data_IF_788691974514
#
_entry.id   IF_788691974514
#
_cell.length_a   1.000
_cell.length_b   1.000
_cell.length_c   1.000
_cell.angle_alpha   90.00
_cell.angle_beta   90.00
_cell.angle_gamma   90.00
#
_symmetry.space_group_name_H-M   'P 1'
#
loop_
_entity.id
_entity.type
_entity.pdbx_description
1 polymer ?
#
# COMPACT_ATOMS: atom_id res chain seq x y z
N UNK A 1 13.61 1.43 7.15
CA UNK A 1 12.84 1.48 8.59
C UNK A 1 11.17 1.43 8.51
N UNK A 2 10.49 1.18 9.51
CA UNK A 2 8.99 1.24 9.86
C UNK A 2 8.47 1.81 10.32
N UNK A 3 7.69 2.62 9.76
CA UNK A 3 6.88 3.74 10.77
C UNK A 3 5.31 2.87 11.25
N UNK A 4 5.41 3.71 12.50
CA UNK A 4 4.02 3.00 13.17
C UNK A 4 2.63 3.89 12.95
N UNK A 5 1.81 3.55 12.64
CA UNK A 5 0.84 4.96 12.34
C UNK A 5 -0.37 4.20 13.07
N UNK A 6 -0.59 5.31 13.92
CA UNK A 6 -1.46 4.92 15.00
C UNK A 6 -3.28 5.69 14.50
N UNK A 7 -3.32 6.90 14.02
CA UNK A 7 -4.22 8.04 13.67
C UNK A 7 -4.21 8.18 12.29
N UNK A 8 -5.33 8.36 11.45
CA UNK A 8 -6.11 8.50 10.56
C UNK A 8 -5.19 9.84 9.95
N UNK A 9 -4.61 11.00 10.41
CA UNK A 9 -3.78 12.25 10.31
C UNK A 9 -2.66 11.46 10.08
N UNK A 10 -1.92 10.59 11.11
CA UNK A 10 -0.70 10.54 10.88
C UNK A 10 -0.88 9.78 9.56
N UNK A 11 -1.90 8.90 9.02
CA UNK A 11 -2.06 8.24 8.27
C UNK A 11 -1.80 8.92 7.20
N UNK A 12 -2.31 10.17 6.75
CA UNK A 12 -2.21 10.83 5.92
C UNK A 12 -1.29 11.56 5.23
N UNK A 13 -0.50 12.03 6.42
CA UNK A 13 0.94 12.73 6.37
C UNK A 13 1.74 11.71 6.22
N UNK A 14 1.84 10.40 6.19
CA UNK A 14 2.91 9.44 5.77
C UNK A 14 2.79 9.53 4.56
N UNK A 15 1.51 9.14 3.71
CA UNK A 15 1.16 9.26 2.34
C UNK A 15 1.50 10.44 1.41
N UNK A 16 1.36 11.68 1.99
CA UNK A 16 1.88 12.99 1.84
C UNK A 16 3.13 12.70 1.54
N UNK A 17 3.79 12.60 2.63
CA UNK A 17 5.11 12.55 2.79
C UNK A 17 5.79 11.42 2.11
N UNK A 18 5.36 10.21 1.72
CA UNK A 18 6.00 9.84 0.40
C UNK A 18 5.66 9.81 -1.04
N UNK A 19 4.94 10.79 -1.41
CA UNK A 19 4.60 11.52 -2.88
C UNK A 19 4.75 10.48 -3.83
N UNK A 20 6.10 10.29 -4.73
CA UNK A 20 6.56 9.71 -5.63
C UNK A 20 6.31 8.43 -5.38
N UNK A 21 7.13 8.03 -4.35
CA UNK A 21 7.86 6.49 -3.37
C UNK A 21 6.18 5.76 -3.19
N UNK A 22 6.76 4.38 -3.32
CA UNK A 22 6.05 3.50 -3.40
C UNK A 22 5.69 3.68 -1.35
N UNK A 23 4.51 3.33 -1.08
CA UNK A 23 4.06 3.53 0.45
C UNK A 23 3.61 1.87 0.89
N UNK A 24 3.86 1.25 1.50
CA UNK A 24 3.63 -0.05 1.74
C UNK A 24 3.75 -0.35 3.69
N UNK A 25 1.49 -0.43 3.84
CA UNK A 25 1.23 -0.27 4.88
C UNK A 25 0.77 -1.85 5.47
N UNK A 26 1.70 -2.67 6.39
CA UNK A 26 1.10 -3.46 7.01
C UNK A 26 -0.08 -3.73 8.34
N UNK A 27 -1.43 -3.69 8.07
CA UNK A 27 -1.88 -4.21 8.77
C UNK A 27 -2.09 -5.60 10.08
N UNK A 28 -1.28 -5.40 10.94
CA UNK A 28 -1.23 -5.94 12.17
C UNK A 28 -2.05 -6.30 13.24
N UNK A 29 -1.81 -6.94 14.23
CA UNK A 29 -2.34 -7.54 15.44
C UNK A 29 -0.91 -8.19 16.63
N UNK A 30 -1.21 -7.36 17.82
CA UNK A 30 -0.45 -8.49 18.49
C UNK A 30 -0.80 -9.70 19.30
N UNK A 31 -1.58 -9.87 18.93
CA UNK A 31 -2.22 -11.44 19.07
C UNK A 31 -2.31 -12.51 17.86
N UNK A 32 -1.84 -11.57 16.89
CA UNK A 32 -1.91 -12.75 15.55
C UNK A 32 -0.27 -13.06 15.47
N UNK A 33 -0.47 -14.65 15.51
CA UNK A 33 0.69 -15.64 15.24
C UNK A 33 1.74 -15.13 14.14
N UNK A 34 1.09 -15.31 13.01
CA UNK A 34 1.60 -15.33 11.60
C UNK A 34 1.67 -13.80 11.62
N UNK A 35 1.63 -12.83 11.89
CA UNK A 35 2.04 -11.56 11.97
C UNK A 35 3.45 -11.37 12.53
N UNK A 36 3.71 -11.87 13.63
CA UNK A 36 4.85 -12.21 14.06
C UNK A 36 6.37 -12.62 13.51
N UNK A 37 5.84 -13.89 12.40
CA UNK A 37 6.28 -14.35 12.00
C UNK A 37 6.99 -13.26 10.69
N UNK A 38 5.93 -12.70 9.83
CA UNK A 38 6.60 -11.80 8.77
C UNK A 38 6.94 -10.44 9.58
N UNK A 39 6.83 -10.05 10.55
CA UNK A 39 7.60 -8.90 10.79
C UNK A 39 9.39 -8.90 10.65
N UNK A 40 10.14 -9.53 11.12
CA UNK A 40 11.68 -9.65 10.73
C UNK A 40 11.85 -9.44 8.88
N UNK A 41 10.43 -10.13 8.20
CA UNK A 41 11.00 -10.04 7.28
C UNK A 41 10.15 -8.58 6.45
N UNK A 42 9.11 -8.23 6.83
CA UNK A 42 9.06 -6.45 6.54
C UNK A 42 9.90 -5.83 7.14
N UNK A 43 10.51 -5.71 8.57
CA UNK A 43 11.82 -5.03 8.56
C UNK A 43 13.21 -4.96 7.83
N UNK A 44 13.33 -6.41 7.44
CA UNK A 44 14.21 -6.39 6.23
C UNK A 44 14.44 -5.87 4.70
N UNK A 45 13.19 -5.66 4.25
CA UNK A 45 12.37 -5.59 3.01
C UNK A 45 12.76 -3.68 3.26
N UNK A 46 12.38 -3.61 4.55
CA UNK A 46 12.46 -2.15 5.05
C UNK A 46 13.93 -1.07 4.74
N UNK A 47 14.97 -2.00 5.50
CA UNK A 47 16.40 -1.65 5.09
C UNK A 47 16.63 -1.91 3.57
N UNK A 48 16.47 -2.97 3.16
CA UNK A 48 16.84 -3.23 1.60
C UNK A 48 15.96 -2.08 0.30
N UNK A 49 14.95 -1.98 0.98
CA UNK A 49 13.96 -1.00 -0.25
C UNK A 49 13.88 0.72 0.24
N UNK A 50 15.02 1.33 0.55
CA UNK A 50 15.18 2.96 0.78
C UNK A 50 14.16 3.69 0.26
N UNK A 51 13.66 3.40 -1.36
CA UNK A 51 13.12 3.86 -2.01
C UNK A 51 11.39 3.61 -1.66
N UNK A 52 11.30 2.86 -0.85
CA UNK A 52 9.94 2.44 -0.33
C UNK A 52 9.67 3.11 1.38
N UNK A 53 8.56 3.51 1.41
CA UNK A 53 8.37 3.73 2.56
C UNK A 53 7.31 2.51 3.19
N UNK A 54 8.03 2.20 4.09
CA UNK A 54 6.88 0.68 5.19
C UNK A 54 6.49 2.10 6.57
N UNK A 55 5.07 0.75 6.75
CA UNK A 55 4.33 1.66 8.13
C UNK A 55 3.77 0.20 8.44
N UNK A 56 3.57 0.46 9.40
CA UNK A 56 2.35 -0.58 10.25
C UNK A 56 1.49 -0.66 10.99
N UNK A 57 -0.11 -0.65 11.08
CA UNK A 57 -1.38 -0.17 12.06
C UNK A 57 -1.27 -1.49 12.98
N UNK A 58 -1.88 -1.44 13.93
CA UNK A 58 -2.31 -1.82 14.88
C UNK A 58 -3.56 -1.96 14.75
N UNK A 59 -4.28 -2.86 14.30
CA UNK A 59 -5.86 -2.59 13.77
C UNK A 59 -6.34 -2.89 14.97
N UNK A 60 -6.22 -2.88 16.29
CA UNK A 60 -6.62 -2.65 17.37
C UNK A 60 -6.12 -1.56 18.30
N UNK A 61 -5.48 -0.75 17.76
CA UNK A 61 -5.38 0.78 17.78
C UNK A 61 -5.83 1.55 16.95
N UNK A 62 -5.97 1.09 16.09
CA UNK A 62 -6.65 1.86 14.70
C UNK A 62 -7.70 1.56 14.10
N UNK A 63 -8.98 0.96 14.61
CA UNK A 63 -10.02 0.79 14.09
C UNK A 63 -10.53 1.15 13.20
N UNK A 64 -10.24 2.49 13.35
CA UNK A 64 -11.16 3.02 12.25
C UNK A 64 -10.60 3.40 10.66
N UNK A 65 -9.19 3.38 10.58
CA UNK A 65 -8.04 2.53 9.74
C UNK A 65 -8.68 1.73 9.16
N UNK A 66 -8.76 0.52 9.94
CA UNK A 66 -8.99 -0.74 9.65
C UNK A 66 -10.28 -1.27 8.92
N UNK A 67 -11.20 -0.22 9.35
CA UNK A 67 -12.47 -0.59 8.86
C UNK A 67 -12.62 0.72 7.26
N UNK A 68 -12.04 1.79 7.53
CA UNK A 68 -12.04 2.53 6.21
C UNK A 68 -11.32 1.46 5.05
N UNK A 69 -10.04 1.11 5.35
CA UNK A 69 -9.96 0.16 4.59
C UNK A 69 -10.03 -1.16 4.45
N UNK A 70 -11.44 -1.50 5.26
CA UNK A 70 -11.94 -2.75 5.03
C UNK A 70 -11.44 -3.96 5.26
N UNK A 71 -10.26 -3.99 6.34
CA UNK A 71 -9.16 -5.02 6.32
C UNK A 71 -10.42 -6.39 7.62
N UNK A 72 -10.44 -7.49 6.61
CA UNK A 72 -11.31 -8.16 7.81
C UNK A 72 -10.22 -9.56 7.89
N UNK A 73 -8.91 -9.36 7.44
CA UNK A 73 -8.35 -10.58 7.70
C UNK A 73 -6.45 -9.81 8.19
N UNK A 74 -5.53 -10.18 8.96
CA UNK A 74 -4.57 -10.15 8.97
C UNK A 74 -3.89 -11.27 9.12
N UNK A 75 -2.15 -10.81 8.82
CA UNK A 75 -1.23 -9.71 8.13
C UNK A 75 -2.36 -9.64 7.06
N UNK A 76 -2.46 -8.11 6.44
CA UNK A 76 -3.18 -7.62 5.73
C UNK A 76 -2.15 -6.50 4.58
N UNK A 77 -1.69 -6.92 3.34
CA UNK A 77 -0.52 -5.79 2.93
C UNK A 77 -1.55 -4.77 2.41
N UNK A 78 -1.36 -3.37 2.25
CA UNK A 78 -1.55 -2.49 1.33
C UNK A 78 -0.59 -1.38 0.75
N UNK A 79 -0.57 -1.62 -0.29
CA UNK A 79 0.74 -1.00 -1.26
C UNK A 79 -0.27 0.63 -1.74
N UNK A 80 0.78 1.86 -1.76
CA UNK A 80 -0.18 3.08 -2.01
C UNK A 80 1.17 3.72 -2.53
N UNK A 81 0.65 4.33 -4.04
CA UNK A 81 1.72 4.80 -4.94
C UNK A 81 0.79 5.97 -5.64
N UNK A 82 0.98 7.07 -5.58
CA UNK A 82 0.55 8.41 -6.25
C UNK A 82 0.65 7.94 -8.01
N UNK A 83 -0.35 8.06 -8.58
CA UNK A 83 -0.49 7.44 -9.53
C UNK A 83 -0.23 9.05 -10.39
N UNK A 84 1.17 8.97 -11.35
CA UNK A 84 1.24 9.68 -11.85
C UNK A 84 0.49 10.05 -13.42
N UNK A 85 -0.47 11.02 -13.58
CA UNK A 85 -1.55 11.37 -14.30
C UNK A 85 -1.34 10.23 -15.79
N UNK A 86 -2.40 8.89 -15.96
CA UNK A 86 -2.22 8.44 -17.24
C UNK A 86 -2.03 9.78 -18.26
N UNK A 87 -0.90 9.57 -18.89
CA UNK A 87 -0.43 10.29 -20.38
C UNK A 87 -2.17 9.67 -21.20
N UNK A 88 -2.56 10.79 -21.27
CA UNK A 88 -3.39 10.36 -22.20
C UNK A 88 -3.31 9.92 -23.65
N UNK A 89 -3.56 9.17 -24.66
CA UNK A 89 -3.18 8.62 -25.24
C UNK A 89 -3.45 9.69 -26.51
N UNK A 90 -2.22 10.12 -27.53
CA UNK A 90 -2.84 11.12 -28.24
C UNK A 90 -3.67 10.66 -29.10
N UNK A 91 -4.73 11.51 -29.81
CA UNK A 91 -5.58 10.80 -31.21
C UNK A 91 -4.25 10.37 -32.32
N UNK A 92 -4.09 9.73 -33.03
CA UNK A 92 -3.68 8.95 -33.48
C UNK A 92 -2.19 8.04 -33.26
N UNK A 93 -1.70 7.06 -31.69
CA UNK A 93 -1.31 6.27 -31.84
C UNK A 93 -2.19 5.13 -31.62
N UNK A 94 -2.13 4.85 -33.28
CA UNK A 94 -3.15 3.14 -32.44
C UNK A 94 -1.71 1.64 -32.25
N UNK A 95 -2.43 1.13 -30.79
CA UNK A 95 -2.09 0.88 -30.04
C UNK A 95 -1.00 -0.68 -31.11
N UNK A 96 0.00 -0.96 -30.36
CA UNK A 96 0.21 -2.46 -30.73
C UNK A 96 -0.43 -3.49 -30.34
N UNK A 97 -1.26 -3.93 -31.21
CA UNK A 97 -2.04 -5.42 -30.58
C UNK A 97 -0.08 -6.44 -30.37
N UNK A 98 -0.06 -6.34 -29.23
CA UNK A 98 0.81 -7.67 -29.01
C UNK A 98 2.09 -7.60 -27.60
N UNK A 99 1.35 -6.53 -26.52
CA UNK A 99 2.43 -6.94 -25.18
C UNK A 99 1.09 -6.69 -24.31
N UNK A 100 0.60 -7.88 -23.50
CA UNK A 100 0.18 -8.54 -22.71
C UNK A 100 1.37 -8.61 -21.58
N UNK A 101 1.67 -7.50 -21.09
CA UNK A 101 2.36 -7.25 -19.90
C UNK A 101 1.72 -7.36 -18.66
N UNK A 102 2.07 -8.33 -18.06
CA UNK A 102 0.96 -8.87 -16.90
C UNK A 102 1.50 -7.99 -15.80
N UNK A 103 0.26 -7.17 -15.09
CA UNK A 103 0.66 -6.62 -13.72
C UNK A 103 -1.14 -6.01 -13.77
N UNK A 104 -1.37 -7.13 -13.20
CA UNK A 104 -2.79 -6.86 -12.42
C UNK A 104 -3.94 -5.44 -12.54
N UNK A 105 -5.13 -6.01 -13.60
CA UNK A 105 -6.27 -5.23 -13.52
C UNK A 105 -6.95 -4.88 -12.07
N UNK A 106 -6.62 -3.15 -11.79
CA UNK A 106 -7.57 -2.44 -11.85
C UNK A 106 -8.06 -2.84 -9.97
N UNK A 107 -7.86 -1.88 -8.63
CA UNK A 107 -9.06 -1.35 -8.24
C UNK A 107 -8.40 0.10 -7.68
N UNK A 108 -8.95 1.35 -8.83
CA UNK A 108 -9.27 2.67 -8.45
C UNK A 108 -10.11 2.51 -7.54
N UNK A 109 -10.18 3.17 -6.66
CA UNK A 109 -11.61 4.03 -5.83
C UNK A 109 -11.05 5.26 -6.14
N UNK A 110 -12.35 6.07 -6.62
CA UNK A 110 -12.00 7.57 -6.10
C UNK A 110 -12.49 8.30 -4.88
N UNK A 111 -10.80 8.50 -4.27
CA UNK A 111 -10.68 9.72 -3.30
C UNK A 111 -9.59 9.20 -2.89
N UNK A 112 -8.64 10.70 -2.83
CA UNK A 112 -7.73 11.04 -2.40
C UNK A 112 -6.32 10.16 -2.27
N UNK A 113 -5.61 9.47 -2.52
CA UNK A 113 -4.33 8.47 -2.30
C UNK A 113 -4.51 7.15 -3.36
N UNK A 114 -3.82 7.14 -4.52
CA UNK A 114 -3.81 6.23 -5.50
C UNK A 114 -3.55 4.85 -4.52
N UNK A 115 -4.21 3.91 -4.68
CA UNK A 115 -3.90 2.57 -3.71
C UNK A 115 -3.46 1.48 -4.94
N UNK A 116 -2.41 0.98 -4.55
CA UNK A 116 -2.15 -0.03 -6.29
C UNK A 116 -1.35 -0.85 -5.28
N UNK A 117 -2.72 -2.10 -5.59
CA UNK A 117 -2.55 -3.74 -4.88
C UNK A 117 -2.77 -4.12 -3.36
N UNK A 118 -3.33 -4.94 -3.38
CA UNK A 118 -3.67 -5.76 -2.47
C UNK A 118 -3.58 -6.93 -2.41
N UNK A 119 -2.30 -7.85 -1.18
CA UNK A 119 -1.88 -8.78 -1.58
C UNK A 119 -2.39 -9.39 -0.02
N UNK A 120 -3.20 -10.10 -0.35
CA UNK A 120 -3.58 -11.02 0.77
C UNK A 120 -3.02 -12.35 0.55
N UNK A 121 -2.38 -13.14 1.46
CA UNK A 121 -1.69 -14.38 2.01
C UNK A 121 -2.26 -15.31 2.32
#
# INVERSE_FOLDING_TARGET
MVHTIKDMDEFKTFLKAAGCKLAVVEFSAKWCGACKRICPLFHAMSLQYQNVMFAKVDVDESRELAQTYHIKAIPTFQMFKQAQKPLKPRPGDDPPMGEAGTAEEKLTYPGEGDIVAFYNY
#
